data_IF_611121209693
#
_entry.id   IF_611121209693
#
_cell.length_a   1.000
_cell.length_b   1.000
_cell.length_c   1.000
_cell.angle_alpha   90.00
_cell.angle_beta   90.00
_cell.angle_gamma   90.00
#
_symmetry.space_group_name_H-M   'P 1'
#
loop_
_entity.id
_entity.type
_entity.pdbx_description
1 polymer ?
#
# COMPACT_ATOMS: atom_id res chain seq x y z
N UNK A 1 -17.43 22.52 12.40
CA UNK A 1 -17.21 22.10 11.03
C UNK A 1 -18.63 21.37 11.17
N UNK A 2 -18.76 21.84 9.96
CA UNK A 2 -20.47 20.60 9.98
C UNK A 2 -20.37 20.17 9.52
N UNK A 3 -21.26 18.72 9.46
CA UNK A 3 -21.85 17.39 8.86
C UNK A 3 -21.18 17.96 7.49
N UNK A 4 -21.95 18.65 6.55
CA UNK A 4 -21.99 19.22 5.24
C UNK A 4 -20.89 19.83 4.77
N UNK A 5 -20.08 20.19 5.55
CA UNK A 5 -18.38 20.48 5.16
C UNK A 5 -17.18 19.17 5.34
N UNK A 6 -17.85 18.61 6.26
CA UNK A 6 -17.24 17.56 6.54
C UNK A 6 -17.27 16.40 5.36
N UNK A 7 -18.07 16.24 4.38
CA UNK A 7 -18.68 15.30 3.57
C UNK A 7 -18.23 15.97 2.09
N UNK A 8 -18.60 17.56 1.81
CA UNK A 8 -18.23 17.98 0.72
C UNK A 8 -16.77 17.75 0.36
N UNK A 9 -15.90 18.14 1.69
CA UNK A 9 -14.45 18.31 1.70
C UNK A 9 -13.78 16.86 2.10
N UNK A 10 -14.48 15.75 2.09
CA UNK A 10 -13.82 14.63 2.74
C UNK A 10 -12.35 14.03 1.19
N UNK A 11 -11.39 13.98 1.86
CA UNK A 11 -10.21 13.81 0.78
C UNK A 11 -10.51 12.20 -0.07
N UNK A 12 -9.82 12.50 -0.68
CA UNK A 12 -10.33 11.22 -1.78
C UNK A 12 -9.26 9.80 -1.19
N UNK A 13 -9.79 8.68 -1.08
CA UNK A 13 -9.06 7.75 -0.25
C UNK A 13 -7.54 7.45 -1.20
N UNK A 14 -6.46 7.30 -0.70
CA UNK A 14 -5.14 7.75 -0.65
C UNK A 14 -5.00 6.02 -0.31
N UNK A 15 -3.62 5.26 -0.49
CA UNK A 15 -2.68 4.20 -0.17
C UNK A 15 -1.40 4.19 -0.97
N UNK A 16 -0.70 3.99 -0.05
CA UNK A 16 0.82 3.77 -0.26
C UNK A 16 1.41 2.44 -0.78
N UNK A 17 1.77 1.64 -1.90
CA UNK A 17 2.43 0.85 -2.45
C UNK A 17 3.93 1.16 -2.05
N UNK A 18 4.44 0.03 -1.07
CA UNK A 18 5.92 -0.04 -1.16
C UNK A 18 6.51 -0.64 -1.86
N UNK A 19 6.98 0.09 -3.10
CA UNK A 19 7.63 -0.63 -4.10
C UNK A 19 9.32 -1.08 -3.89
N UNK A 20 9.42 -2.02 -3.64
CA UNK A 20 10.78 -2.83 -3.85
C UNK A 20 11.77 -2.63 -4.64
N UNK A 21 12.88 -1.96 -4.34
CA UNK A 21 13.92 -1.09 -5.40
C UNK A 21 15.65 -1.95 -5.00
N UNK A 22 15.44 -2.89 -4.12
CA UNK A 22 16.47 -2.89 -3.73
C UNK A 22 16.03 -4.37 -3.03
N UNK A 23 17.46 -4.91 -2.79
CA UNK A 23 17.74 -6.53 -2.36
C UNK A 23 17.34 -6.95 -0.89
N UNK A 24 16.23 -7.11 -0.47
CA UNK A 24 15.73 -6.89 1.28
C UNK A 24 16.37 -8.05 1.95
N UNK A 25 17.01 -8.96 1.04
CA UNK A 25 16.87 -10.18 1.69
C UNK A 25 18.20 -10.28 3.02
N UNK A 26 19.18 -10.03 3.04
CA UNK A 26 20.15 -9.77 4.47
C UNK A 26 19.44 -8.89 5.32
N UNK A 27 19.02 -7.52 4.93
CA UNK A 27 18.25 -6.95 5.88
C UNK A 27 17.13 -7.34 6.16
N UNK A 28 16.51 -8.14 5.91
CA UNK A 28 14.98 -8.96 6.71
C UNK A 28 15.83 -9.81 7.78
N UNK A 29 16.72 -10.48 7.19
CA UNK A 29 17.50 -11.78 7.96
C UNK A 29 17.96 -10.67 9.55
N UNK A 30 18.24 -10.01 9.02
CA UNK A 30 19.39 -9.02 9.96
C UNK A 30 17.77 -8.64 10.90
N UNK A 31 17.20 -7.66 10.52
CA UNK A 31 15.58 -7.38 11.36
C UNK A 31 14.75 -8.38 11.70
N UNK A 32 14.69 -9.59 11.40
CA UNK A 32 14.63 -10.40 12.44
C UNK A 32 15.10 -11.01 13.46
N UNK A 33 16.54 -11.11 13.61
CA UNK A 33 17.80 -11.31 14.83
C UNK A 33 17.37 -10.04 15.65
N UNK A 34 17.48 -9.01 15.21
CA UNK A 34 17.50 -7.77 16.41
C UNK A 34 15.82 -7.52 16.99
N UNK A 35 15.20 -7.87 16.66
CA UNK A 35 13.85 -7.83 16.94
C UNK A 35 13.25 -9.08 17.95
N UNK A 36 13.87 -10.14 17.55
CA UNK A 36 14.24 -11.53 18.63
C UNK A 36 14.51 -11.20 20.14
N UNK A 37 16.28 -10.50 19.45
CA UNK A 37 17.57 -9.72 20.68
C UNK A 37 16.16 -9.04 21.81
N UNK A 38 15.68 -8.54 21.32
CA UNK A 38 14.86 -6.83 21.66
C UNK A 38 13.31 -7.80 22.54
N UNK A 39 13.13 -8.80 22.24
CA UNK A 39 12.14 -9.47 22.49
C UNK A 39 12.38 -10.37 23.71
N UNK A 40 13.63 -11.09 23.74
CA UNK A 40 14.43 -11.85 24.18
C UNK A 40 14.71 -10.67 25.87
N UNK A 41 15.33 -9.81 25.71
CA UNK A 41 15.33 -9.44 26.86
C UNK A 41 13.96 -8.41 27.03
N UNK A 42 13.56 -8.24 26.41
CA UNK A 42 12.06 -7.84 27.38
C UNK A 42 11.70 -8.74 28.40
N UNK A 43 11.67 -9.93 27.50
CA UNK A 43 11.02 -11.25 28.42
C UNK A 43 12.46 -11.00 29.88
N UNK A 44 13.24 -10.92 29.78
CA UNK A 44 14.38 -11.03 31.15
C UNK A 44 13.97 -9.62 32.44
N UNK A 45 13.24 -8.81 31.89
CA UNK A 45 12.82 -7.47 32.64
C UNK A 45 13.26 -7.05 33.20
N UNK A 46 13.57 -6.68 34.64
CA UNK A 46 14.52 -6.17 35.47
C UNK A 46 15.61 -6.59 35.93
N UNK A 47 15.80 -8.16 35.13
CA UNK A 47 17.41 -8.80 34.96
C UNK A 47 17.84 -8.19 33.57
N UNK A 48 17.46 -7.55 32.44
CA UNK A 48 18.13 -7.14 31.76
C UNK A 48 19.04 -5.87 31.77
N UNK A 49 20.31 -6.23 31.31
CA UNK A 49 21.45 -5.62 31.45
C UNK A 49 20.91 -3.74 30.58
N UNK A 50 20.17 -2.67 31.24
CA UNK A 50 20.28 -1.62 30.34
C UNK A 50 20.55 -1.04 29.56
N UNK A 51 21.93 -1.08 29.42
CA UNK A 51 22.78 -1.06 28.34
C UNK A 51 22.97 -1.70 26.79
N UNK A 52 22.45 -3.10 27.48
CA UNK A 52 21.76 -4.10 26.18
C UNK A 52 20.59 -3.76 25.92
N UNK A 53 19.51 -3.35 26.59
CA UNK A 53 18.28 -2.94 26.14
C UNK A 53 18.41 -1.74 24.91
N UNK A 54 19.37 -0.61 25.38
CA UNK A 54 19.34 0.48 24.61
C UNK A 54 20.04 0.40 23.62
N UNK A 55 21.09 -1.11 23.62
CA UNK A 55 21.84 -0.92 22.29
C UNK A 55 20.87 -1.62 21.20
N UNK A 56 20.12 -2.85 21.84
CA UNK A 56 18.89 -3.61 21.12
C UNK A 56 17.79 -2.74 20.07
N UNK A 57 17.11 -1.83 21.28
CA UNK A 57 16.34 -0.56 20.62
C UNK A 57 16.67 0.56 19.89
N UNK A 58 18.49 0.86 19.60
CA UNK A 58 18.85 1.43 18.25
C UNK A 58 19.33 0.57 17.03
N UNK A 59 19.63 -0.94 17.50
CA UNK A 59 19.38 -1.87 16.59
C UNK A 59 18.80 -2.07 15.61
N UNK A 60 17.22 -2.23 16.55
CA UNK A 60 16.04 -2.33 15.81
C UNK A 60 15.96 -0.71 14.79
N UNK A 61 16.36 -0.01 15.48
CA UNK A 61 15.50 1.42 14.35
C UNK A 61 16.62 1.67 13.18
N UNK A 62 17.80 1.30 13.31
CA UNK A 62 19.08 0.65 12.16
C UNK A 62 18.70 0.21 11.24
N UNK A 63 18.26 -1.58 11.55
CA UNK A 63 17.19 -2.22 10.87
C UNK A 63 16.41 -1.63 10.02
N UNK A 64 15.31 -1.33 10.84
CA UNK A 64 14.03 -0.52 10.21
C UNK A 64 14.16 0.30 9.71
N UNK A 65 14.83 1.30 9.30
CA UNK A 65 15.63 2.38 8.66
C UNK A 65 16.25 1.75 7.26
N UNK A 66 17.29 0.70 7.59
CA UNK A 66 17.97 -0.26 6.58
C UNK A 66 16.83 -1.01 5.42
N UNK A 67 15.79 -1.47 6.06
CA UNK A 67 14.39 -2.15 5.79
C UNK A 67 13.48 -1.27 5.02
N UNK A 68 13.47 0.03 5.24
CA UNK A 68 12.97 1.06 4.66
C UNK A 68 13.47 1.47 3.41
N UNK A 69 14.59 1.66 3.30
CA UNK A 69 15.81 2.01 2.24
C UNK A 69 15.44 1.23 0.82
N UNK A 70 15.16 -0.22 1.43
CA UNK A 70 14.99 -0.68 0.15
C UNK A 70 13.91 -0.70 -1.02
N UNK A 71 12.65 0.13 -0.37
CA UNK A 71 11.07 0.45 -0.91
C UNK A 71 11.10 1.87 -0.81
N UNK A 72 10.65 2.13 -2.24
CA UNK A 72 10.00 3.40 -2.75
C UNK A 72 8.44 3.21 -2.71
N UNK A 73 7.74 4.24 -1.60
CA UNK A 73 6.85 4.89 -1.45
C UNK A 73 6.11 5.11 -2.80
N UNK A 74 5.08 4.35 -3.50
CA UNK A 74 4.67 4.77 -4.56
C UNK A 74 2.99 5.50 -4.15
N UNK A 75 2.32 6.27 -4.19
CA UNK A 75 1.37 6.82 -3.40
C UNK A 75 0.41 6.66 -4.87
N UNK A 76 -0.71 6.12 -4.15
CA UNK A 76 -2.08 5.90 -5.31
C UNK A 76 -3.13 6.74 -4.39
N UNK A 77 -3.60 6.85 -5.50
CA UNK A 77 -4.99 8.41 -4.88
C UNK A 77 -6.29 7.98 -5.94
N UNK A 78 -7.54 7.55 -5.37
CA UNK A 78 -8.18 6.86 -6.11
C UNK A 78 -9.03 8.21 -6.90
N UNK A 79 -9.53 8.37 -8.16
CA UNK A 79 -9.81 8.62 -9.14
C UNK A 79 -11.33 9.57 -8.83
N UNK A 80 -11.94 10.38 -9.14
CA UNK A 80 -13.35 10.87 -8.90
C UNK A 80 -13.75 9.93 -9.37
N UNK A 81 -15.19 8.99 -8.96
CA UNK A 81 -15.99 8.19 -8.97
C UNK A 81 -16.68 8.35 -10.54
N UNK A 82 -17.21 9.23 -10.85
CA UNK A 82 -17.76 9.51 -12.49
C UNK A 82 -16.29 8.93 -13.16
N UNK A 83 -15.43 9.34 -13.00
CA UNK A 83 -14.06 9.20 -13.73
C UNK A 83 -13.66 7.72 -14.15
N UNK A 84 -13.60 7.19 -12.90
CA UNK A 84 -13.80 5.72 -12.56
C UNK A 84 -14.36 4.80 -13.76
N UNK A 85 -15.86 4.91 -13.34
CA UNK A 85 -17.05 4.22 -14.29
C UNK A 85 -16.93 4.42 -15.37
N UNK A 86 -16.64 5.56 -15.99
CA UNK A 86 -15.92 5.96 -17.19
C UNK A 86 -14.96 5.22 -18.09
N UNK A 87 -14.12 5.10 -16.79
CA UNK A 87 -12.98 4.22 -17.31
C UNK A 87 -12.97 2.59 -17.53
N UNK A 88 -13.75 2.18 -17.07
CA UNK A 88 -14.82 0.98 -16.89
C UNK A 88 -15.51 0.64 -18.01
N UNK A 89 -15.91 1.70 -18.62
CA UNK A 89 -16.93 1.55 -19.76
C UNK A 89 -16.27 1.59 -21.09
N UNK A 90 -14.55 2.26 -20.80
CA UNK A 90 -14.00 2.54 -22.31
C UNK A 90 -13.25 0.54 -22.04
N UNK A 91 -12.96 0.24 -21.50
CA UNK A 91 -12.30 -1.28 -20.88
C UNK A 91 -13.55 -2.05 -20.47
N UNK A 92 -14.18 -2.39 -21.61
CA UNK A 92 -15.74 -3.45 -21.61
C UNK A 92 -14.83 -5.05 -21.65
N UNK A 93 -15.73 -5.68 -21.27
CA UNK A 93 -15.32 -7.18 -20.91
C UNK A 93 -15.26 -7.68 -22.26
N UNK A 94 -14.50 -8.88 -22.64
CA UNK A 94 -14.01 -9.58 -24.13
C UNK A 94 -15.33 -10.49 -24.08
N UNK A 95 -16.27 -10.46 -25.39
CA UNK A 95 -17.27 -11.92 -25.20
C UNK A 95 -17.21 -12.79 -24.93
N UNK A 96 -15.76 -13.16 -25.17
CA UNK A 96 -14.96 -14.74 -24.99
C UNK A 96 -14.15 -15.00 -23.97
N UNK A 97 -14.11 -14.19 -22.79
CA UNK A 97 -13.52 -14.22 -21.91
C UNK A 97 -13.71 -14.78 -20.50
N UNK A 98 -12.66 -14.63 -19.48
CA UNK A 98 -13.13 -14.93 -17.90
C UNK A 98 -13.74 -12.95 -17.40
N UNK A 99 -13.18 -12.13 -18.49
CA UNK A 99 -13.51 -10.83 -17.91
C UNK A 99 -15.27 -10.88 -17.33
N UNK A 100 -15.09 -10.40 -15.98
CA UNK A 100 -16.98 -10.28 -15.45
C UNK A 100 -16.82 -9.12 -15.33
N UNK A 101 -16.30 -7.31 -15.08
CA UNK A 101 -16.62 -6.06 -15.17
C UNK A 101 -15.79 -5.44 -15.89
N UNK A 102 -14.38 -5.32 -16.43
CA UNK A 102 -13.85 -5.01 -17.27
C UNK A 102 -12.94 -5.65 -17.84
N UNK A 103 -12.31 -5.85 -18.70
CA UNK A 103 -10.85 -6.54 -19.44
C UNK A 103 -9.47 -6.38 -18.83
N UNK A 104 -9.59 -7.25 -18.43
CA UNK A 104 -8.52 -7.81 -17.64
C UNK A 104 -7.18 -7.52 -18.05
N UNK A 105 -7.15 -7.41 -19.60
CA UNK A 105 -5.38 -7.21 -20.05
C UNK A 105 -5.45 -5.49 -20.04
N UNK A 106 -6.34 -4.72 -20.15
CA UNK A 106 -6.76 -3.44 -20.20
C UNK A 106 -6.46 -2.54 -19.47
N UNK A 107 -8.13 -2.71 -18.54
CA UNK A 107 -8.40 -1.84 -17.35
C UNK A 107 -7.25 -2.00 -16.10
N UNK A 108 -6.56 -2.85 -15.68
CA UNK A 108 -5.67 -2.52 -14.32
C UNK A 108 -4.81 -1.96 -14.72
N UNK A 109 -4.27 -1.48 -16.15
CA UNK A 109 -2.65 -0.46 -16.40
C UNK A 109 -3.68 0.34 -16.26
N UNK A 110 -4.82 0.84 -16.86
CA UNK A 110 -5.39 2.12 -17.20
C UNK A 110 -5.61 2.37 -15.88
N UNK A 111 -6.48 1.79 -14.78
CA UNK A 111 -6.88 2.44 -13.58
C UNK A 111 -5.35 3.00 -13.19
N UNK A 112 -4.30 1.98 -12.76
CA UNK A 112 -3.03 2.60 -12.19
C UNK A 112 -2.26 4.09 -12.62
N UNK A 113 -2.44 4.12 -13.99
CA UNK A 113 -2.09 5.09 -14.27
C UNK A 113 -2.50 6.88 -14.47
N UNK A 114 -3.73 5.97 -13.95
CA UNK A 114 -4.54 7.27 -13.43
C UNK A 114 -4.31 7.63 -12.39
N UNK A 115 -4.28 6.69 -11.26
CA UNK A 115 -4.27 7.01 -10.09
C UNK A 115 -2.35 6.76 -9.15
N UNK A 116 -1.50 7.25 -10.27
CA UNK A 116 -0.39 7.04 -9.59
C UNK A 116 -0.19 8.81 -9.22
N UNK A 117 0.39 9.02 -8.05
CA UNK A 117 0.80 10.16 -7.59
C UNK A 117 2.57 10.45 -7.57
N UNK A 118 3.11 10.34 -8.98
CA UNK A 118 4.35 10.68 -9.12
C UNK A 118 4.97 11.87 -9.95
N UNK A 119 6.31 12.24 -9.69
CA UNK A 119 7.37 12.86 -10.40
C UNK A 119 7.59 12.35 -12.13
N UNK A 120 7.67 11.18 -12.05
CA UNK A 120 8.30 10.50 -12.97
C UNK A 120 6.87 10.59 -14.32
N UNK A 121 7.52 11.04 -15.23
CA UNK A 121 6.58 11.04 -16.63
C UNK A 121 5.76 9.70 -17.37
N UNK A 122 4.91 9.65 -17.64
CA UNK A 122 4.53 8.61 -18.49
C UNK A 122 5.42 7.45 -19.19
N UNK A 123 6.39 8.34 -19.70
CA UNK A 123 7.54 7.27 -20.46
C UNK A 123 8.38 6.82 -19.37
N UNK A 124 8.81 7.15 -18.30
CA UNK A 124 10.10 6.71 -17.82
C UNK A 124 8.88 5.45 -16.72
N UNK A 125 7.50 5.56 -16.47
CA UNK A 125 6.36 5.00 -15.97
C UNK A 125 6.90 3.95 -17.02
N UNK A 126 6.58 3.77 -18.56
CA UNK A 126 6.14 2.85 -18.99
C UNK A 126 7.92 1.53 -19.46
N UNK A 127 8.75 2.43 -19.17
CA UNK A 127 10.15 1.72 -18.85
C UNK A 127 10.18 0.91 -17.58
N UNK A 128 9.84 1.71 -16.46
CA UNK A 128 9.82 1.07 -15.04
C UNK A 128 8.58 -0.04 -15.14
N UNK A 129 7.72 0.09 -15.74
CA UNK A 129 6.41 -1.00 -16.11
C UNK A 129 7.49 -2.33 -16.77
N UNK A 130 7.96 -2.09 -17.96
CA UNK A 130 8.84 -3.20 -18.57
C UNK A 130 9.96 -3.90 -18.11
N UNK A 131 10.52 -3.15 -17.54
CA UNK A 131 12.27 -3.28 -17.54
C UNK A 131 12.70 -3.81 -16.02
N UNK A 132 11.63 -3.41 -15.08
CA UNK A 132 11.97 -3.25 -13.67
C UNK A 132 10.94 -4.06 -12.94
N UNK A 133 9.95 -3.69 -13.22
CA UNK A 133 9.05 -4.67 -12.50
C UNK A 133 8.63 -6.06 -12.85
N UNK A 134 8.83 -7.05 -12.11
CA UNK A 134 7.89 -8.32 -12.11
C UNK A 134 6.73 -8.52 -12.35
N UNK A 135 6.29 -9.57 -13.17
CA UNK A 135 4.58 -9.98 -13.10
C UNK A 135 4.42 -10.17 -11.92
N UNK A 136 4.14 -10.46 -10.60
CA UNK A 136 3.58 -9.99 -9.10
C UNK A 136 3.69 -8.84 -8.87
N UNK A 137 4.86 -7.90 -9.15
CA UNK A 137 4.76 -6.25 -8.63
C UNK A 137 3.46 -5.99 -9.51
N UNK A 138 3.69 -6.25 -10.82
CA UNK A 138 2.29 -5.55 -12.12
C UNK A 138 1.38 -5.60 -11.53
N UNK A 139 1.00 -7.08 -11.33
CA UNK A 139 -0.64 -7.35 -11.16
C UNK A 139 -0.41 -7.20 -9.53
N UNK A 140 0.15 -7.15 -8.42
CA UNK A 140 -0.05 -6.31 -7.17
C UNK A 140 -0.24 -4.99 -7.07
N UNK A 141 0.26 -4.09 -7.98
CA UNK A 141 0.31 -2.56 -7.83
C UNK A 141 -0.78 -2.26 -8.90
N UNK A 142 -1.28 -2.87 -9.82
CA UNK A 142 -2.77 -3.33 -10.37
C UNK A 142 -3.63 -2.81 -9.21
N UNK A 143 -3.70 -4.00 -8.72
CA UNK A 143 -4.37 -4.48 -7.74
C UNK A 143 -5.07 -3.72 -6.68
N UNK A 144 -3.56 -3.08 -6.24
CA UNK A 144 -3.66 -1.97 -5.24
C UNK A 144 -4.04 -0.41 -5.64
N UNK A 145 -4.44 -0.13 -6.76
CA UNK A 145 -4.95 0.58 -7.80
C UNK A 145 -6.20 0.81 -7.69
N UNK A 146 -6.94 -0.50 -8.45
CA UNK A 146 -8.27 -1.04 -8.40
C UNK A 146 -9.08 -0.85 -6.77
N UNK A 147 -8.16 -1.03 -5.63
CA UNK A 147 -8.28 -1.18 -4.53
C UNK A 147 -8.73 -0.49 -3.89
N UNK A 148 -8.12 1.31 -4.06
CA UNK A 148 -8.49 2.42 -3.45
C UNK A 148 -9.44 3.06 -4.63
N UNK A 149 -9.63 3.15 -5.38
CA UNK A 149 -10.77 3.33 -6.34
C UNK A 149 -12.72 2.49 -5.23
N UNK A 150 -12.76 1.10 -5.50
CA UNK A 150 -13.44 0.40 -5.29
C UNK A 150 -14.71 0.38 -4.05
N UNK A 151 -13.98 1.66 -3.20
CA UNK A 151 -14.31 1.79 -1.74
C UNK A 151 -15.10 0.83 -1.17
N UNK A 152 -14.85 0.07 -0.89
CA UNK A 152 -15.45 -1.09 -0.04
C UNK A 152 -15.67 -0.65 1.40
N UNK A 153 -17.09 -0.81 1.79
CA UNK A 153 -17.42 -0.39 3.26
C UNK A 153 -16.46 -1.18 4.46
N UNK A 154 -15.89 -0.62 5.08
CA UNK A 154 -15.37 -1.56 6.06
C UNK A 154 -16.28 -2.22 6.96
N UNK A 155 -16.48 -3.41 6.68
CA UNK A 155 -16.82 -4.42 7.04
C UNK A 155 -16.41 -5.40 8.51
N UNK A 156 -15.31 -4.38 9.18
CA UNK A 156 -14.80 -4.73 9.96
C UNK A 156 -15.22 -4.12 11.47
N UNK A 157 -16.39 -2.86 11.06
CA UNK A 157 -17.12 -2.23 11.42
C UNK A 157 -18.01 -2.49 12.56
N UNK A 158 -18.03 -2.82 14.24
CA UNK A 158 -18.39 -3.71 15.13
C UNK A 158 -20.30 -3.16 14.82
N UNK A 159 -21.27 -4.69 14.64
CA UNK A 159 -22.61 -3.95 14.78
C UNK A 159 -22.94 -2.83 16.06
N UNK A 160 -23.36 -1.75 15.59
CA UNK A 160 -24.22 -1.13 16.63
C UNK A 160 -22.79 -0.02 16.88
N UNK A 161 -21.74 0.05 15.94
CA UNK A 161 -20.75 1.25 16.20
C UNK A 161 -21.20 2.68 16.51
N UNK A 162 -22.23 3.13 15.85
CA UNK A 162 -22.78 3.87 15.65
C UNK A 162 -23.78 4.25 16.94
N UNK A 163 -23.80 3.53 18.06
CA UNK A 163 -24.68 4.07 19.48
C UNK A 163 -23.60 4.53 20.11
N UNK A 164 -24.21 6.10 20.18
CA UNK A 164 -23.38 6.79 21.16
C UNK A 164 -24.01 6.85 22.54
N UNK A 165 -22.40 6.85 23.45
CA UNK A 165 -23.16 6.04 24.70
C UNK A 165 -24.28 7.50 25.30
N UNK A 166 -25.53 6.32 26.32
CA UNK A 166 -25.84 7.57 26.84
C UNK A 166 -25.49 8.67 27.96
#
# INVERSE_FOLDING_TARGET
MSLRDRLLHRPRPADTYPLRIDDDTEIRKELERVRMLGRLLQLQGEAADESAVRAAKADLAAAETAMAACYEPVVLRAMPPDAFEALIGEHKPRPDSEDKVWNLDTFPRAVLWECIESDLTEAEWDQVWREVLSNGERVELCNAAIRVNVRVPDSTLPKGWTQTPA
#
